data_IF_508001025057
#
_entry.id   IF_508001025057
#
_cell.length_a   1.000
_cell.length_b   1.000
_cell.length_c   1.000
_cell.angle_alpha   90.00
_cell.angle_beta   90.00
_cell.angle_gamma   90.00
#
_symmetry.space_group_name_H-M   'P 1'
#
loop_
_entity.id
_entity.type
_entity.pdbx_description
1 polymer ?
#
# COMPACT_ATOMS: atom_id res chain seq x y z
N UNK A 1 62.30 39.95 53.98
CA UNK A 1 63.94 40.09 53.66
C UNK A 1 64.00 39.89 52.19
N UNK A 2 64.31 41.34 51.58
CA UNK A 2 65.51 41.43 51.10
C UNK A 2 65.72 41.14 49.14
N UNK A 3 65.49 41.97 48.68
CA UNK A 3 65.89 43.42 48.20
C UNK A 3 66.32 42.53 46.62
N UNK A 4 66.49 43.29 45.47
CA UNK A 4 67.37 42.83 44.41
C UNK A 4 67.47 43.97 43.02
N UNK A 5 67.07 45.34 43.10
CA UNK A 5 66.81 45.76 41.77
C UNK A 5 67.89 46.03 41.17
N UNK A 6 68.05 45.69 39.55
CA UNK A 6 69.29 47.11 38.82
C UNK A 6 68.61 46.75 37.19
N UNK A 7 67.56 47.85 36.75
CA UNK A 7 68.51 48.68 36.28
C UNK A 7 69.78 48.67 34.77
N UNK A 8 69.43 48.72 34.10
CA UNK A 8 70.11 48.14 32.61
C UNK A 8 69.83 48.96 31.28
N UNK A 9 69.28 50.27 30.88
CA UNK A 9 70.08 51.06 29.66
C UNK A 9 70.15 50.79 28.25
N UNK A 10 69.29 51.27 27.66
CA UNK A 10 69.63 51.63 26.34
C UNK A 10 70.86 51.46 25.23
N UNK A 11 70.24 51.38 24.28
CA UNK A 11 70.87 51.26 22.86
C UNK A 11 69.88 51.49 21.85
N UNK A 12 69.34 53.02 21.48
CA UNK A 12 69.34 52.97 20.38
C UNK A 12 69.67 52.38 19.13
N UNK A 13 68.88 51.51 18.15
CA UNK A 13 69.66 51.32 17.00
C UNK A 13 68.62 51.98 15.67
N UNK A 14 69.00 53.08 15.26
CA UNK A 14 68.40 53.71 14.02
C UNK A 14 68.85 52.97 12.52
N UNK A 15 67.74 52.04 12.56
CA UNK A 15 67.29 51.59 11.05
C UNK A 15 66.79 52.68 10.14
N UNK A 16 67.09 52.68 9.12
CA UNK A 16 66.80 53.86 8.04
C UNK A 16 65.31 52.81 7.73
N UNK A 17 64.35 54.16 7.31
CA UNK A 17 63.26 54.28 6.71
C UNK A 17 63.02 53.37 5.36
N UNK A 18 62.54 52.27 4.96
CA UNK A 18 62.73 51.87 3.84
C UNK A 18 61.21 52.52 3.13
N UNK A 19 61.41 53.04 2.07
CA UNK A 19 59.95 53.62 1.16
C UNK A 19 59.26 52.67 1.31
N UNK A 20 58.00 52.88 0.99
CA UNK A 20 57.12 51.51 0.47
C UNK A 20 57.16 51.61 -0.68
N UNK A 21 56.81 50.67 -1.30
CA UNK A 21 56.37 49.76 -2.91
C UNK A 21 55.69 49.91 -3.46
N UNK A 22 55.50 50.75 -4.27
CA UNK A 22 53.92 51.08 -4.71
C UNK A 22 53.20 49.65 -5.29
N UNK A 23 53.91 48.49 -5.24
CA UNK A 23 53.26 47.95 -5.86
C UNK A 23 52.78 46.46 -4.94
N UNK A 24 52.51 46.94 -3.96
CA UNK A 24 51.91 46.34 -2.81
C UNK A 24 50.42 46.50 -2.65
N UNK A 25 49.42 47.70 -3.31
CA UNK A 25 48.83 48.19 -3.36
C UNK A 25 47.10 47.37 -3.73
N UNK A 26 47.70 46.23 -4.18
CA UNK A 26 46.38 46.04 -5.57
C UNK A 26 46.01 44.23 -5.15
N UNK A 27 45.95 43.67 -4.08
CA UNK A 27 45.79 42.16 -3.54
C UNK A 27 45.04 42.63 -2.33
N UNK A 28 43.94 43.68 -1.72
CA UNK A 28 43.34 43.64 -1.00
C UNK A 28 41.59 43.79 -1.42
N UNK A 29 41.27 43.24 -2.82
CA UNK A 29 39.68 43.48 -3.12
C UNK A 29 39.42 41.83 -2.29
N UNK A 30 39.50 41.24 -0.95
CA UNK A 30 38.75 40.41 -0.53
C UNK A 30 37.44 41.04 -0.52
N UNK A 31 36.60 40.18 -1.31
CA UNK A 31 35.08 39.99 -1.61
C UNK A 31 34.26 39.88 -0.59
N UNK A 32 33.61 40.96 -0.41
CA UNK A 32 32.73 40.33 1.18
C UNK A 32 31.92 39.03 0.51
N UNK A 33 32.27 38.41 2.21
CA UNK A 33 31.13 37.34 2.11
C UNK A 33 29.94 37.69 1.62
N UNK A 34 29.31 37.32 0.45
CA UNK A 34 27.89 37.16 0.49
C UNK A 34 27.23 36.99 1.11
N UNK A 35 26.14 38.00 2.27
CA UNK A 35 25.78 37.57 3.35
C UNK A 35 24.51 36.92 3.07
N UNK A 36 24.43 35.33 3.05
CA UNK A 36 23.26 34.77 2.66
C UNK A 36 21.83 35.25 3.88
N UNK A 37 21.22 35.85 3.06
CA UNK A 37 20.01 36.18 3.40
C UNK A 37 19.17 35.34 4.80
N UNK A 38 19.75 34.56 5.88
CA UNK A 38 18.97 33.78 6.50
C UNK A 38 17.52 34.14 6.58
N UNK A 39 16.75 33.40 5.58
CA UNK A 39 15.49 33.58 5.78
C UNK A 39 15.06 32.88 6.78
N UNK A 40 14.14 33.99 7.60
CA UNK A 40 13.60 33.61 9.16
C UNK A 40 12.89 32.87 9.13
N UNK A 41 13.57 31.14 9.94
CA UNK A 41 12.98 30.18 9.91
C UNK A 41 11.92 29.95 10.73
N UNK A 42 11.66 30.80 11.14
CA UNK A 42 9.92 31.48 11.85
C UNK A 42 8.96 31.58 10.75
N UNK A 43 9.41 32.18 9.50
CA UNK A 43 8.43 32.59 8.54
C UNK A 43 8.64 30.99 7.55
N UNK A 44 9.31 29.77 7.25
CA UNK A 44 9.87 28.63 6.67
C UNK A 44 8.95 27.57 7.28
N UNK A 45 8.66 27.72 9.02
CA UNK A 45 7.94 27.14 10.03
C UNK A 45 6.34 26.54 9.29
N UNK A 46 5.85 27.71 8.99
CA UNK A 46 4.78 27.48 8.87
C UNK A 46 4.06 27.14 7.70
N UNK A 47 5.34 27.40 6.21
CA UNK A 47 5.04 26.32 5.13
C UNK A 47 5.17 25.03 4.91
N UNK A 48 5.96 24.81 5.90
CA UNK A 48 7.22 23.13 6.18
C UNK A 48 5.69 22.63 6.63
N UNK A 49 5.30 23.54 8.32
CA UNK A 49 4.02 22.42 8.32
C UNK A 49 2.97 22.21 7.37
N UNK A 50 2.57 23.80 6.64
CA UNK A 50 1.94 23.47 5.72
C UNK A 50 1.73 22.01 4.65
N UNK A 51 2.71 22.01 4.07
CA UNK A 51 2.89 21.41 3.01
C UNK A 51 3.07 19.62 3.80
N UNK A 52 3.83 19.64 5.04
CA UNK A 52 3.65 18.14 5.56
C UNK A 52 2.09 17.61 5.77
N UNK A 53 1.29 18.91 6.35
CA UNK A 53 0.06 18.35 6.45
C UNK A 53 -0.92 18.18 5.35
N UNK A 54 -0.63 18.57 4.05
CA UNK A 54 -0.94 18.80 2.66
C UNK A 54 -0.37 16.84 2.41
N UNK A 55 0.69 17.11 2.26
CA UNK A 55 1.27 15.93 1.78
C UNK A 55 1.15 14.25 2.87
N UNK A 56 0.55 14.62 4.08
CA UNK A 56 -0.07 13.71 5.11
C UNK A 56 -1.11 13.28 4.74
N UNK A 57 -2.19 14.29 4.43
CA UNK A 57 -3.36 13.97 3.82
C UNK A 57 -3.20 13.56 2.63
N UNK A 58 -2.87 13.60 1.68
CA UNK A 58 -2.71 12.99 0.56
C UNK A 58 -2.30 11.25 0.75
N UNK A 59 -1.39 11.30 1.71
CA UNK A 59 -1.02 10.08 1.70
C UNK A 59 -1.98 9.26 2.20
N UNK A 60 -2.68 9.86 3.28
CA UNK A 60 -3.85 9.16 3.82
C UNK A 60 -5.12 8.93 3.46
N UNK A 61 -5.42 9.87 2.68
CA UNK A 61 -6.37 10.02 1.57
C UNK A 61 -5.86 8.94 0.33
N UNK A 62 -5.32 8.87 -0.13
CA UNK A 62 -5.08 8.19 -1.64
C UNK A 62 -4.00 6.94 -1.26
N UNK A 63 -3.10 6.75 -0.24
CA UNK A 63 -2.23 5.49 -0.12
C UNK A 63 -2.47 4.85 0.89
N UNK A 64 -2.92 4.97 2.14
CA UNK A 64 -3.16 4.16 3.01
C UNK A 64 -4.56 4.32 3.55
N UNK A 65 -5.73 3.95 4.06
CA UNK A 65 -6.63 3.96 5.28
C UNK A 65 -6.78 3.03 5.86
N UNK A 66 -6.85 2.94 7.50
CA UNK A 66 -6.98 2.42 8.67
C UNK A 66 -8.72 1.86 8.70
N UNK A 67 -8.80 0.64 8.96
CA UNK A 67 -10.18 -0.12 9.25
C UNK A 67 -9.97 -0.30 10.52
N UNK A 68 -11.49 -0.52 11.51
CA UNK A 68 -11.20 -0.85 12.83
C UNK A 68 -12.13 -2.27 12.05
N UNK A 69 -11.60 -3.63 12.82
CA UNK A 69 -12.49 -4.85 12.93
C UNK A 69 -13.60 -5.25 13.73
N UNK A 70 -14.57 -5.29 13.41
CA UNK A 70 -16.03 -5.04 14.23
C UNK A 70 -16.60 -6.54 14.57
N UNK A 71 -15.90 -7.42 13.85
CA UNK A 71 -16.68 -9.13 13.98
C UNK A 71 -15.19 -9.79 14.32
N UNK A 72 -15.84 -11.08 14.31
CA UNK A 72 -14.95 -12.34 14.45
C UNK A 72 -14.56 -13.10 13.49
N UNK A 73 -14.93 -12.80 12.16
CA UNK A 73 -15.59 -13.53 10.93
C UNK A 73 -14.11 -13.46 10.50
N UNK A 74 -12.96 -13.43 10.81
CA UNK A 74 -11.53 -13.05 10.57
C UNK A 74 -10.21 -13.79 11.64
N UNK A 75 -11.08 -14.34 12.64
CA UNK A 75 -10.11 -15.01 13.68
C UNK A 75 -9.33 -16.11 12.82
N UNK A 76 -8.46 -16.34 13.43
CA UNK A 76 -7.43 -16.16 13.94
C UNK A 76 -6.23 -14.87 12.92
N UNK A 77 -6.34 -14.71 12.08
CA UNK A 77 -5.81 -13.60 11.49
C UNK A 77 -5.97 -12.26 12.10
N UNK A 78 -7.41 -11.43 12.45
CA UNK A 78 -8.28 -10.53 12.63
C UNK A 78 -8.83 -10.85 13.90
N UNK A 79 -8.85 -9.57 15.00
CA UNK A 79 -9.77 -10.13 16.18
C UNK A 79 -10.23 -8.43 16.08
N UNK A 80 -11.68 -8.91 16.67
CA UNK A 80 -12.44 -7.57 16.76
C UNK A 80 -11.63 -6.75 17.95
N UNK A 81 -11.95 -5.57 17.15
CA UNK A 81 -11.14 -4.46 17.76
C UNK A 81 -9.53 -3.82 17.23
N UNK A 82 -9.54 -5.02 16.16
CA UNK A 82 -7.97 -4.81 15.64
C UNK A 82 -7.79 -3.80 14.81
N UNK A 83 -6.90 -2.46 14.60
CA UNK A 83 -7.04 -1.78 13.54
C UNK A 83 -6.12 -2.21 12.35
N UNK A 84 -6.46 -2.19 11.50
CA UNK A 84 -5.76 -3.09 9.64
C UNK A 84 -5.72 -1.78 9.07
N UNK A 85 -4.22 -1.58 8.28
CA UNK A 85 -4.44 -0.73 6.89
C UNK A 85 -4.41 -1.59 5.91
N UNK A 86 -4.89 -0.64 5.12
CA UNK A 86 -5.28 -1.17 3.69
C UNK A 86 -5.25 -0.53 3.01
N UNK A 87 -4.21 -0.95 1.73
CA UNK A 87 -3.79 -0.13 0.47
C UNK A 87 -4.17 -0.05 -0.25
N UNK A 88 -4.91 1.17 -0.62
CA UNK A 88 -6.05 1.68 -1.57
C UNK A 88 -5.02 1.99 -3.06
N UNK A 89 -3.93 1.95 -3.18
CA UNK A 89 -3.39 2.48 -3.87
C UNK A 89 -3.29 1.65 -4.71
N UNK A 90 -2.34 0.46 -5.05
CA UNK A 90 -2.72 -0.70 -5.96
C UNK A 90 -4.28 -0.96 -6.88
N UNK A 91 -5.31 -1.40 -6.02
CA UNK A 91 -6.69 -0.84 -6.89
C UNK A 91 -6.41 -0.05 -8.17
N UNK A 92 -6.38 1.26 -7.46
CA UNK A 92 -6.60 2.34 -8.01
C UNK A 92 -5.73 2.59 -9.52
N UNK A 93 -4.38 1.57 -9.64
CA UNK A 93 -3.15 1.53 -10.54
C UNK A 93 -3.78 0.67 -11.50
N UNK A 94 -5.00 -0.40 -11.47
CA UNK A 94 -5.68 -1.37 -12.00
C UNK A 94 -5.59 -2.69 -11.99
N UNK A 95 -4.24 -3.03 -10.85
CA UNK A 95 -4.46 -4.12 -10.12
C UNK A 95 -5.40 -4.62 -9.82
N UNK A 96 -5.59 -6.31 -10.05
CA UNK A 96 -6.91 -6.97 -9.48
C UNK A 96 -6.39 -7.49 -8.30
N UNK A 97 -7.38 -8.10 -6.95
CA UNK A 97 -6.99 -8.76 -5.98
C UNK A 97 -6.57 -10.09 -6.63
N UNK A 98 -6.05 -10.67 -5.99
CA UNK A 98 -5.15 -11.81 -5.68
C UNK A 98 -5.74 -12.43 -4.90
N UNK A 99 -5.54 -14.18 -5.01
CA UNK A 99 -5.78 -15.44 -4.06
C UNK A 99 -5.03 -14.85 -2.93
N UNK A 100 -5.79 -14.97 -1.74
CA UNK A 100 -4.83 -15.02 -0.04
C UNK A 100 -4.87 -14.04 0.42
N UNK A 101 -5.08 -12.67 -0.76
CA UNK A 101 -5.32 -11.29 0.31
C UNK A 101 -6.43 -11.23 0.88
N UNK A 102 -6.30 -10.61 1.95
CA UNK A 102 -7.08 -9.81 2.68
C UNK A 102 -7.79 -8.43 2.40
N UNK A 103 -9.20 -8.47 1.66
CA UNK A 103 -9.54 -6.96 1.57
C UNK A 103 -10.88 -6.93 2.14
N UNK A 104 -10.42 -5.78 1.92
CA UNK A 104 -12.13 -4.98 2.31
C UNK A 104 -12.83 -4.65 1.23
N UNK A 105 -14.09 -4.47 1.68
CA UNK A 105 -14.96 -4.23 0.48
C UNK A 105 -16.18 -3.67 0.75
N UNK A 106 -17.13 -3.09 -0.47
CA UNK A 106 -18.29 -2.81 -0.27
C UNK A 106 -19.52 -3.78 -0.07
N UNK A 107 -20.32 -3.85 0.44
CA UNK A 107 -21.34 -4.88 0.66
C UNK A 107 -21.92 -5.21 -0.66
N UNK A 108 -21.77 -5.94 -1.47
CA UNK A 108 -22.47 -6.19 -2.57
C UNK A 108 -23.97 -6.14 -3.04
N UNK A 109 -24.94 -6.33 -1.31
CA UNK A 109 -25.93 -5.58 -1.37
C UNK A 109 -26.67 -6.87 -1.04
N UNK A 110 -27.07 -6.47 0.53
CA UNK A 110 -27.98 -7.58 1.48
C UNK A 110 -27.26 -8.62 2.30
N UNK A 111 -25.78 -8.66 1.97
CA UNK A 111 -25.03 -9.27 3.38
C UNK A 111 -24.63 -8.83 4.27
N UNK A 112 -25.05 -7.79 4.62
CA UNK A 112 -24.87 -7.03 5.92
C UNK A 112 -26.64 -7.24 6.27
N UNK A 113 -27.18 -7.38 7.32
CA UNK A 113 -28.73 -7.26 7.73
C UNK A 113 -28.70 -5.82 7.46
N UNK A 114 -29.84 -5.57 7.22
CA UNK A 114 -30.49 -3.62 7.10
C UNK A 114 -30.14 -3.16 8.48
N UNK A 115 -28.89 -2.95 8.90
CA UNK A 115 -28.65 -2.10 10.37
C UNK A 115 -29.13 -0.91 9.72
N UNK A 116 -30.27 -0.60 10.28
CA UNK A 116 -29.98 1.11 10.20
C UNK A 116 -29.54 1.64 11.40
N UNK A 117 -27.88 1.83 10.26
CA UNK A 117 -26.98 2.70 10.76
C UNK A 117 -27.44 4.08 10.29
N UNK A 118 -27.44 5.05 11.36
CA UNK A 118 -28.28 6.04 11.68
C UNK A 118 -27.21 6.97 10.67
N UNK A 119 -28.00 7.49 9.40
CA UNK A 119 -27.35 8.52 8.68
C UNK A 119 -26.18 9.66 9.21
N UNK A 120 -25.18 9.12 8.46
CA UNK A 120 -23.77 9.80 9.51
C UNK A 120 -24.00 11.61 9.43
N UNK A 121 -23.86 11.77 10.79
CA UNK A 121 -24.38 13.22 10.80
C UNK A 121 -23.05 13.84 9.89
N UNK A 122 -23.10 15.47 10.05
CA UNK A 122 -22.09 16.04 9.34
C UNK A 122 -20.48 15.50 10.03
N UNK A 123 -20.25 15.90 11.16
CA UNK A 123 -18.89 15.69 11.54
C UNK A 123 -19.06 14.19 11.30
N UNK A 124 -19.67 13.28 11.32
CA UNK A 124 -19.21 12.01 10.74
C UNK A 124 -18.71 11.85 9.47
N UNK A 125 -19.56 12.23 8.49
CA UNK A 125 -18.93 12.76 6.90
C UNK A 125 -17.59 13.27 6.64
N UNK A 126 -17.15 14.45 7.68
CA UNK A 126 -16.23 15.25 7.45
C UNK A 126 -15.02 14.27 8.22
N UNK A 127 -15.82 13.87 9.06
CA UNK A 127 -14.56 12.23 9.98
C UNK A 127 -14.68 11.00 8.52
N UNK A 128 -15.24 10.94 7.90
CA UNK A 128 -15.26 9.93 6.68
C UNK A 128 -14.26 9.96 6.01
N UNK A 129 -14.91 11.78 5.11
CA UNK A 129 -13.95 12.08 4.26
C UNK A 129 -12.38 11.74 4.87
N UNK A 130 -11.88 12.28 6.08
CA UNK A 130 -10.16 12.16 6.26
C UNK A 130 -10.14 10.64 6.68
N UNK A 131 -11.19 10.26 6.42
CA UNK A 131 -10.83 8.23 6.71
C UNK A 131 -10.77 8.18 8.27
N UNK A 132 -11.21 8.46 9.03
CA UNK A 132 -11.60 8.50 10.61
C UNK A 132 -12.73 7.78 11.03
N UNK A 133 -13.43 7.79 10.10
CA UNK A 133 -15.05 6.83 10.65
C UNK A 133 -15.11 6.08 9.20
N UNK A 134 -15.29 4.52 9.70
CA UNK A 134 -15.69 3.64 8.42
C UNK A 134 -17.21 4.24 8.58
N UNK A 135 -17.60 4.50 7.00
CA UNK A 135 -18.82 3.78 6.94
C UNK A 135 -19.38 2.53 7.09
N UNK A 136 -20.46 2.13 8.07
CA UNK A 136 -20.66 1.07 8.64
C UNK A 136 -20.98 -0.17 7.52
N UNK A 137 -20.94 0.21 6.31
CA UNK A 137 -21.17 -0.82 5.04
C UNK A 137 -19.98 -1.75 4.73
N UNK A 138 -18.60 -1.90 5.41
CA UNK A 138 -17.33 -2.47 4.96
C UNK A 138 -17.26 -3.75 5.50
N UNK A 139 -16.82 -4.52 4.17
CA UNK A 139 -16.75 -6.06 4.63
C UNK A 139 -15.17 -6.45 4.92
N UNK A 140 -14.73 -6.94 5.57
CA UNK A 140 -13.53 -7.61 5.61
C UNK A 140 -13.00 -9.50 5.24
N UNK A 141 -13.18 -9.78 4.04
CA UNK A 141 -12.77 -11.09 4.03
C UNK A 141 -11.46 -12.07 3.34
N UNK A 142 -10.97 -12.77 3.01
CA UNK A 142 -10.20 -13.38 2.31
C UNK A 142 -10.79 -13.55 0.94
N UNK A 143 -9.57 -13.25 0.10
CA UNK A 143 -9.90 -13.90 -1.07
C UNK A 143 -9.17 -15.59 -1.76
N UNK A 144 -10.20 -16.42 -1.66
CA UNK A 144 -10.42 -17.77 -2.29
C UNK A 144 -10.03 -17.94 -3.30
N UNK A 145 -10.33 -17.78 -4.66
CA UNK A 145 -10.81 -17.45 -5.94
C UNK A 145 -10.99 -16.39 -6.57
N UNK A 146 -10.43 -16.24 -7.92
CA UNK A 146 -10.54 -14.93 -8.58
C UNK A 146 -11.25 -15.53 -10.22
N UNK A 147 -11.58 -14.12 -10.59
CA UNK A 147 -12.35 -14.24 -12.12
C UNK A 147 -11.72 -15.44 -13.13
N UNK A 148 -12.54 -16.66 -13.59
CA UNK A 148 -11.75 -17.65 -14.25
C UNK A 148 -11.64 -19.11 -13.21
N UNK A 149 -11.30 -18.76 -12.29
CA UNK A 149 -11.02 -19.90 -11.23
C UNK A 149 -12.49 -20.41 -10.58
N UNK A 150 -12.17 -22.38 -10.66
CA UNK A 150 -12.93 -22.81 -10.20
C UNK A 150 -12.95 -23.23 -8.50
N UNK A 151 -13.98 -22.75 -7.70
CA UNK A 151 -13.78 -22.98 -6.24
C UNK A 151 -14.93 -24.20 -5.65
N UNK A 152 -14.06 -25.04 -4.81
CA UNK A 152 -15.22 -25.92 -4.07
C UNK A 152 -14.70 -26.41 -2.79
N UNK A 153 -16.01 -27.07 -2.51
CA UNK A 153 -15.71 -27.56 -0.67
C UNK A 153 -16.86 -28.24 -1.00
N UNK A 154 -16.13 -29.64 -0.39
CA UNK A 154 -17.41 -30.91 -0.38
C UNK A 154 -17.06 -32.13 0.36
N UNK A 155 -18.27 -32.50 1.19
CA UNK A 155 -18.47 -33.48 2.65
C UNK A 155 -17.00 -32.89 3.32
N UNK A 156 -16.57 -33.85 4.28
CA UNK A 156 -15.70 -33.42 5.29
C UNK A 156 -14.19 -32.66 4.13
N UNK A 157 -13.82 -32.49 2.94
CA UNK A 157 -12.71 -32.47 2.48
C UNK A 157 -12.16 -30.80 3.08
N UNK A 158 -11.07 -30.30 2.81
CA UNK A 158 -10.56 -29.09 2.42
C UNK A 158 -11.11 -28.32 1.26
N UNK A 159 -11.17 -26.87 1.27
CA UNK A 159 -11.72 -26.09 0.00
C UNK A 159 -10.87 -26.27 -0.97
N UNK A 160 -10.84 -26.37 -2.12
CA UNK A 160 -9.80 -26.53 -3.21
C UNK A 160 -10.20 -25.36 -4.32
N UNK A 161 -8.97 -25.11 -5.31
CA UNK A 161 -9.06 -23.80 -6.20
C UNK A 161 -8.48 -24.77 -7.21
N UNK A 162 -9.48 -24.61 -8.31
CA UNK A 162 -8.57 -25.44 -9.47
C UNK A 162 -8.86 -26.90 -9.21
N UNK A 163 -9.33 -27.46 -8.49
CA UNK A 163 -9.24 -29.26 -8.12
C UNK A 163 -8.07 -29.02 -7.22
N UNK A 164 -7.44 -27.80 -6.70
CA UNK A 164 -6.00 -28.10 -5.85
C UNK A 164 -6.80 -27.63 -4.63
N UNK A 165 -6.20 -28.83 -3.40
CA UNK A 165 -6.63 -28.75 -2.15
C UNK A 165 -5.67 -27.20 -1.06
N UNK A 166 -6.11 -26.29 -0.93
CA UNK A 166 -6.00 -25.22 0.26
C UNK A 166 -5.40 -26.13 1.18
N UNK A 167 -4.19 -25.75 1.85
CA UNK A 167 -3.54 -25.85 3.55
C UNK A 167 -3.91 -24.68 3.79
N UNK A 168 -4.78 -24.72 4.43
CA UNK A 168 -5.50 -23.99 5.54
C UNK A 168 -5.25 -23.70 7.09
N UNK A 169 -4.28 -24.71 7.08
CA UNK A 169 -3.98 -24.69 8.92
C UNK A 169 -3.29 -23.62 9.45
N UNK A 170 -2.59 -22.96 8.56
CA UNK A 170 -1.45 -21.51 9.14
C UNK A 170 -2.74 -20.27 9.39
N UNK A 171 -3.84 -20.48 9.03
CA UNK A 171 -4.53 -19.05 8.88
C UNK A 171 -6.13 -19.47 9.57
N UNK A 172 -6.51 -20.37 9.08
CA UNK A 172 -7.84 -20.71 9.52
C UNK A 172 -7.86 -21.27 10.68
N UNK A 173 -9.29 -20.82 11.79
CA UNK A 173 -9.35 -21.18 13.05
C UNK A 173 -10.77 -22.68 12.77
N UNK A 174 -9.96 -23.96 13.14
CA UNK A 174 -11.12 -24.77 13.16
C UNK A 174 -10.85 -25.39 14.99
N UNK A 175 -11.55 -25.22 15.97
CA UNK A 175 -11.77 -25.91 16.68
C UNK A 175 -12.67 -26.92 16.34
N UNK A 176 -11.74 -28.12 16.20
CA UNK A 176 -12.94 -29.35 16.08
C UNK A 176 -13.45 -29.70 14.71
N UNK A 177 -13.91 -28.60 13.54
CA UNK A 177 -14.63 -28.90 12.65
C UNK A 177 -13.82 -28.73 11.02
N UNK A 178 -14.09 -29.66 10.13
CA UNK A 178 -13.95 -29.74 8.76
C UNK A 178 -14.14 -28.99 8.30
N UNK A 179 -13.58 -27.92 7.41
CA UNK A 179 -13.61 -26.68 6.95
C UNK A 179 -14.95 -26.78 5.54
N UNK A 180 -15.34 -28.08 5.42
CA UNK A 180 -16.77 -28.33 4.58
C UNK A 180 -17.41 -29.48 5.28
N UNK A 181 -18.67 -28.90 6.18
CA UNK A 181 -19.35 -30.45 6.65
C UNK A 181 -20.51 -30.19 6.88
N UNK A 182 -21.67 -30.71 7.11
CA UNK A 182 -22.53 -30.75 6.52
C UNK A 182 -23.76 -30.05 7.68
N UNK A 183 -22.58 -29.33 8.62
CA UNK A 183 -23.26 -28.64 9.54
C UNK A 183 -23.79 -27.17 9.09
N UNK A 184 -24.69 -26.33 9.89
CA UNK A 184 -25.20 -25.38 8.59
C UNK A 184 -24.29 -24.34 8.80
N UNK A 185 -23.15 -24.12 9.96
CA UNK A 185 -21.79 -23.49 9.60
C UNK A 185 -20.59 -23.77 9.02
N UNK A 186 -21.12 -24.70 8.71
CA UNK A 186 -19.77 -25.14 7.08
C UNK A 186 -20.36 -25.42 5.71
N UNK A 187 -21.01 -24.48 5.23
CA UNK A 187 -21.55 -24.98 4.11
C UNK A 187 -20.92 -25.36 3.07
N UNK A 188 -21.14 -27.30 2.57
CA UNK A 188 -20.68 -27.32 1.51
C UNK A 188 -21.21 -26.41 0.22
N UNK A 189 -20.45 -26.58 -0.76
CA UNK A 189 -20.46 -25.61 -2.25
C UNK A 189 -19.64 -26.15 -3.40
N UNK A 190 -20.18 -25.99 -4.25
CA UNK A 190 -19.15 -26.07 -5.84
C UNK A 190 -19.48 -27.42 -5.71
N UNK A 191 -18.94 -27.32 -7.41
CA UNK A 191 -18.11 -26.49 -8.02
C UNK A 191 -18.86 -25.69 -8.35
N UNK A 192 -18.26 -24.33 -8.24
CA UNK A 192 -18.83 -23.04 -8.66
C UNK A 192 -17.60 -22.01 -9.31
N UNK A 193 -17.94 -21.64 -10.71
CA UNK A 193 -16.77 -21.15 -11.65
C UNK A 193 -17.09 -19.65 -11.23
N UNK A 194 -15.92 -19.16 -10.40
CA UNK A 194 -15.71 -17.75 -10.61
C UNK A 194 -16.14 -17.02 -11.89
N UNK A 195 -17.08 -15.71 -12.08
CA UNK A 195 -16.96 -15.13 -13.47
C UNK A 195 -15.71 -13.74 -13.31
N UNK A 196 -15.91 -13.50 -14.41
CA UNK A 196 -14.20 -12.66 -14.83
C UNK A 196 -14.67 -11.13 -14.11
N UNK A 197 -13.20 -10.82 -13.51
CA UNK A 197 -14.42 -9.25 -13.12
C UNK A 197 -14.17 -9.18 -11.22
N UNK A 198 -14.65 -10.47 -11.01
CA UNK A 198 -15.08 -10.85 -9.66
C UNK A 198 -14.32 -11.68 -9.12
N UNK A 199 -14.97 -12.08 -7.58
CA UNK A 199 -13.82 -12.89 -6.31
C UNK A 199 -14.99 -13.77 -5.48
N UNK A 200 -14.28 -14.72 -4.88
CA UNK A 200 -15.14 -15.56 -3.99
C UNK A 200 -14.26 -15.37 -2.84
N UNK A 201 -14.94 -14.74 -2.18
CA UNK A 201 -14.23 -14.26 -0.51
C UNK A 201 -14.72 -15.65 0.63
N UNK A 202 -13.60 -15.38 1.49
CA UNK A 202 -14.67 -16.25 2.93
C UNK A 202 -13.75 -15.70 3.76
N UNK A 203 -14.45 -15.77 4.95
CA UNK A 203 -13.73 -15.55 6.44
C UNK A 203 -12.94 -16.42 6.81
N UNK A 204 -11.84 -16.29 7.55
CA UNK A 204 -10.44 -16.99 8.40
C UNK A 204 -11.38 -17.69 9.46
N UNK A 205 -12.44 -17.34 10.09
CA UNK A 205 -13.47 -18.13 10.91
C UNK A 205 -14.32 -18.77 10.15
N UNK A 206 -14.41 -19.76 9.53
CA UNK A 206 -14.94 -20.50 8.20
C UNK A 206 -16.20 -20.98 9.11
N UNK A 207 -16.71 -20.99 10.63
CA UNK A 207 -17.82 -21.13 11.38
C UNK A 207 -18.44 -20.03 12.09
N UNK A 208 -18.04 -19.03 11.65
CA UNK A 208 -18.63 -17.75 11.97
C UNK A 208 -18.20 -16.71 11.16
N UNK A 209 -18.73 -17.10 9.80
CA UNK A 209 -18.44 -15.90 8.79
C UNK A 209 -19.64 -16.11 7.64
N UNK A 210 -20.61 -14.95 7.99
CA UNK A 210 -21.39 -14.87 6.60
C UNK A 210 -20.73 -14.47 5.62
N UNK A 211 -20.67 -15.20 4.32
CA UNK A 211 -19.46 -15.10 2.94
C UNK A 211 -20.41 -15.61 2.19
N UNK A 212 -19.04 -15.32 1.41
CA UNK A 212 -19.58 -15.92 -0.05
C UNK A 212 -20.80 -17.52 -0.22
N UNK A 213 -20.42 -17.96 0.40
CA UNK A 213 -21.13 -19.58 0.78
C UNK A 213 -22.20 -19.18 1.19
N UNK A 214 -22.65 -18.33 1.70
CA UNK A 214 -24.10 -18.25 2.00
C UNK A 214 -24.70 -16.87 1.21
N UNK A 215 -24.12 -16.73 0.45
CA UNK A 215 -25.07 -15.18 -0.80
C UNK A 215 -25.15 -16.30 -1.83
N UNK A 216 -25.04 -17.55 -2.18
CA UNK A 216 -25.11 -17.92 -3.04
C UNK A 216 -26.44 -17.72 -4.00
N UNK A 217 -27.28 -17.75 -2.88
CA UNK A 217 -28.93 -17.81 -3.33
C UNK A 217 -29.51 -16.37 -3.75
N UNK A 218 -28.79 -15.48 -3.33
CA UNK A 218 -28.80 -14.12 -3.63
C UNK A 218 -28.26 -13.22 -4.64
N UNK A 219 -29.11 -11.95 -4.99
CA UNK A 219 -28.20 -11.01 -6.31
C UNK A 219 -27.13 -11.24 -6.22
N UNK A 220 -26.64 -11.28 -6.95
CA UNK A 220 -24.72 -12.00 -7.35
C UNK A 220 -24.01 -13.16 -7.09
N UNK A 221 -24.91 -13.69 -6.94
CA UNK A 221 -24.41 -15.36 -6.73
C UNK A 221 -23.29 -15.60 -5.45
N UNK A 222 -23.44 -14.98 -4.61
CA UNK A 222 -22.04 -14.90 -3.81
C UNK A 222 -21.05 -14.21 -3.83
N UNK A 223 -20.98 -13.62 -5.36
CA UNK A 223 -19.36 -13.00 -5.57
C UNK A 223 -19.27 -11.88 -5.33
N UNK A 224 -17.80 -11.27 -5.13
CA UNK A 224 -17.76 -9.68 -5.41
C UNK A 224 -17.61 -8.84 -6.23
N UNK A 225 -18.10 -8.12 -7.09
CA UNK A 225 -17.26 -6.97 -8.20
C UNK A 225 -16.27 -6.84 -7.60
N UNK A 226 -14.70 -6.52 -8.59
CA UNK A 226 -13.88 -6.20 -8.40
C UNK A 226 -13.82 -4.87 -7.96
N UNK A 227 -14.62 -3.98 -8.63
CA UNK A 227 -15.07 -2.66 -8.59
C UNK A 227 -15.50 -2.13 -6.70
N UNK A 228 -15.89 -3.25 -6.52
CA UNK A 228 -16.66 -3.11 -5.33
C UNK A 228 -15.21 -3.11 -3.95
N UNK A 229 -14.09 -3.73 -4.46
CA UNK A 229 -12.86 -3.56 -2.99
C UNK A 229 -11.91 -2.51 -3.45
N UNK A 230 -12.57 -1.88 -1.73
CA UNK A 230 -12.17 -0.76 -1.35
C UNK A 230 -10.09 -0.30 -1.41
N UNK A 231 -9.84 -1.95 -1.16
CA UNK A 231 -8.32 -2.28 -1.39
C UNK A 231 -8.06 -3.73 -0.10
N UNK A 232 -6.48 -3.63 -0.01
CA UNK A 232 -6.18 -5.08 0.40
C UNK A 232 -5.14 -4.34 1.49
N UNK A 233 -5.69 -5.37 2.57
CA UNK A 233 -5.35 -4.84 4.02
C UNK A 233 -3.68 -5.75 4.33
N UNK A 234 -2.92 -4.42 4.50
CA UNK A 234 -1.73 -5.41 3.94
C UNK A 234 -0.55 -5.31 5.55
N UNK A 235 -0.88 -4.68 6.87
CA UNK A 235 -0.78 -4.81 7.93
C UNK A 235 -1.90 -4.75 8.74
N UNK A 236 -1.87 -5.54 10.15
CA UNK A 236 -2.40 -5.15 11.71
C UNK A 236 -1.55 -4.06 12.23
N UNK A 237 -1.94 -2.49 12.67
CA UNK A 237 -1.43 -1.39 13.09
C UNK A 237 -2.01 -1.39 14.27
N UNK A 238 -2.88 -2.11 14.89
CA UNK A 238 -3.22 -1.95 16.32
C UNK A 238 -4.19 -3.27 16.83
N UNK A 239 -3.88 -3.42 18.22
CA UNK A 239 -3.29 -3.02 19.10
C UNK A 239 -1.13 -3.44 18.90
N UNK A 240 -0.47 -2.52 19.30
CA UNK A 240 1.06 -2.71 19.19
C UNK A 240 1.09 -4.50 19.66
N UNK A 241 0.96 -5.09 20.55
CA UNK A 241 0.98 -6.24 20.79
C UNK A 241 1.17 -7.63 19.73
N UNK A 242 0.39 -6.92 18.66
CA UNK A 242 -0.23 -7.45 17.89
C UNK A 242 -0.33 -7.10 16.25
N UNK A 243 1.10 -6.75 16.71
CA UNK A 243 1.58 -5.52 14.97
C UNK A 243 2.02 -6.72 14.23
N UNK A 244 1.61 -7.10 12.98
CA UNK A 244 2.12 -7.57 11.86
C UNK A 244 1.79 -7.49 10.79
N UNK A 245 2.11 -7.57 9.63
CA UNK A 245 1.68 -7.95 8.14
C UNK A 245 0.80 -9.03 8.01
N UNK A 246 0.36 -8.84 6.77
CA UNK A 246 -0.92 -9.86 6.29
C UNK A 246 -0.72 -10.56 4.90
N UNK A 247 0.53 -11.11 5.07
CA UNK A 247 1.17 -12.07 4.27
C UNK A 247 -0.30 -13.36 3.41
N UNK A 248 0.38 -13.08 2.35
CA UNK A 248 -0.50 -14.02 1.43
C UNK A 248 0.19 -15.46 1.89
N UNK A 249 -1.12 -16.14 2.01
CA UNK A 249 -0.69 -17.71 2.47
C UNK A 249 0.30 -18.56 1.18
N UNK A 250 1.64 -19.24 1.45
CA UNK A 250 1.84 -20.25 0.94
C UNK A 250 1.08 -21.28 0.45
N UNK A 251 0.08 -21.51 0.60
CA UNK A 251 -1.17 -22.57 -0.12
C UNK A 251 -1.52 -22.22 -1.32
N UNK A 252 -1.36 -20.54 -1.64
CA UNK A 252 -1.78 -20.10 -3.38
C UNK A 252 -0.60 -20.21 -4.24
N UNK A 253 -0.05 -20.56 -3.75
CA UNK A 253 1.22 -20.77 -4.47
C UNK A 253 1.36 -21.91 -5.16
N UNK A 254 1.08 -23.14 -4.56
CA UNK A 254 0.43 -23.77 -5.30
C UNK A 254 0.41 -24.08 -7.16
N UNK A 255 1.51 -25.40 -7.60
CA UNK A 255 1.15 -25.48 -8.84
C UNK A 255 -0.41 -25.27 -9.32
N UNK A 256 -0.72 -25.40 -10.63
CA UNK A 256 -2.16 -25.28 -10.46
C UNK A 256 -3.34 -24.06 -9.95
N UNK A 257 -2.89 -23.78 -8.69
CA UNK A 257 -3.31 -22.46 -8.67
C UNK A 257 -3.20 -21.44 -9.19
N UNK A 258 -1.61 -21.02 -9.30
CA UNK A 258 -0.92 -20.09 -9.81
C UNK A 258 -1.43 -19.91 -11.24
N UNK A 259 -1.03 -20.94 -12.24
CA UNK A 259 -0.67 -21.41 -13.18
C UNK A 259 -2.07 -20.82 -13.96
N UNK A 260 -3.10 -21.17 -13.46
CA UNK A 260 -4.86 -20.68 -14.62
C UNK A 260 -4.68 -19.26 -14.50
N UNK A 261 -3.86 -18.48 -13.63
CA UNK A 261 -3.61 -16.96 -14.00
C UNK A 261 -2.99 -16.46 -15.00
N UNK A 262 -1.59 -17.50 -15.50
CA UNK A 262 -0.95 -17.19 -16.47
C UNK A 262 -1.66 -17.55 -17.46
N UNK A 263 -2.66 -18.31 -17.76
CA UNK A 263 -3.33 -18.86 -18.68
C UNK A 263 -4.32 -18.12 -19.35
N UNK A 264 -4.83 -17.53 -18.86
CA UNK A 264 -5.62 -16.12 -19.40
C UNK A 264 -4.96 -15.01 -19.77
N UNK A 265 -3.54 -14.84 -18.99
CA UNK A 265 -2.80 -13.16 -19.81
C UNK A 265 -2.38 -13.91 -20.81
N UNK A 266 -1.81 -15.18 -21.23
CA UNK A 266 -1.19 -15.68 -22.47
C UNK A 266 -1.87 -15.96 -23.53
N UNK A 267 -3.33 -15.66 -23.34
CA UNK A 267 -4.49 -15.45 -24.30
C UNK A 267 -4.27 -14.27 -25.18
N UNK A 268 -3.74 -13.16 -24.72
CA UNK A 268 -3.36 -11.64 -25.43
C UNK A 268 -2.75 -11.79 -26.05
N UNK A 269 -2.83 -10.99 -27.50
CA UNK A 269 -2.19 -11.96 -28.87
C UNK A 269 -1.09 -10.70 -28.78
N UNK A 270 0.13 -11.62 -28.51
CA UNK A 270 1.38 -10.26 -28.78
C UNK A 270 1.72 -9.46 -29.64
N UNK A 271 0.45 -9.35 -30.41
CA UNK A 271 0.77 -8.34 -31.64
C UNK A 271 0.68 -7.19 -31.29
N UNK A 272 0.24 -6.37 -29.84
CA UNK A 272 0.34 -4.68 -29.61
C UNK A 272 1.37 -4.59 -29.37
N UNK A 273 2.76 -5.00 -29.17
CA UNK A 273 3.99 -4.60 -29.22
C UNK A 273 4.98 -4.65 -29.71
N UNK A 274 4.85 -4.92 -31.15
CA UNK A 274 5.72 -4.40 -31.80
C UNK A 274 5.20 -3.04 -33.25
N UNK A 275 4.04 -3.03 -32.67
CA UNK A 275 3.76 -1.51 -33.67
C UNK A 275 3.94 -0.05 -33.19
N UNK A 276 4.57 -0.51 -31.41
CA UNK A 276 5.12 1.27 -30.76
C UNK A 276 6.37 1.35 -31.47
N UNK A 277 7.11 0.42 -30.98
CA UNK A 277 8.86 0.38 -31.23
C UNK A 277 9.63 0.71 -32.53
N UNK A 278 8.74 0.26 -33.74
CA UNK A 278 9.46 0.19 -34.58
C UNK A 278 9.58 1.81 -35.55
N UNK A 279 8.68 2.69 -34.85
CA UNK A 279 8.59 4.28 -35.51
C UNK A 279 9.62 5.04 -34.74
N UNK A 280 9.94 4.42 -33.66
CA UNK A 280 10.64 5.50 -31.91
C UNK A 280 12.36 4.99 -32.62
N UNK A 281 12.75 3.64 -32.99
CA UNK A 281 14.07 3.43 -33.84
C UNK A 281 14.17 4.34 -34.61
N UNK A 282 12.86 3.85 -35.89
CA UNK A 282 13.17 4.62 -37.05
C UNK A 282 13.13 6.08 -36.89
N UNK A 283 12.84 6.90 -36.03
CA UNK A 283 12.63 8.55 -35.50
C UNK A 283 14.63 8.50 -35.30
N UNK A 284 14.60 7.97 -34.19
CA UNK A 284 15.99 8.35 -33.82
C UNK A 284 17.47 8.05 -34.51
N UNK A 285 17.24 6.90 -35.31
CA UNK A 285 18.04 6.70 -36.60
C UNK A 285 18.39 7.60 -37.22
N UNK A 286 16.77 8.48 -37.67
CA UNK A 286 17.10 9.99 -38.73
C UNK A 286 17.69 10.77 -38.36
N UNK A 287 17.57 11.04 -36.94
CA UNK A 287 18.00 12.05 -36.21
C UNK A 287 19.71 12.06 -35.96
N UNK A 288 19.95 10.49 -35.87
CA UNK A 288 21.61 10.29 -35.78
C UNK A 288 22.40 10.55 -36.88
N UNK A 289 21.76 10.20 -38.02
CA UNK A 289 22.18 10.56 -39.59
C UNK A 289 22.24 12.17 -39.71
N UNK A 290 21.15 12.63 -39.55
CA UNK A 290 20.96 14.08 -40.22
C UNK A 290 21.94 14.68 -39.20
N UNK A 291 22.59 14.19 -38.28
CA UNK A 291 23.26 14.98 -37.36
C UNK A 291 25.02 14.93 -37.72
N UNK A 292 25.27 13.57 -38.59
CA UNK A 292 26.75 13.52 -39.03
C UNK A 292 26.66 13.66 -40.64
N UNK A 293 25.71 14.33 -41.03
CA UNK A 293 25.67 15.31 -42.51
C UNK A 293 26.16 16.60 -42.50
N UNK A 294 25.88 17.12 -40.95
CA UNK A 294 26.66 18.28 -40.94
C UNK A 294 27.81 18.86 -40.63
N UNK A 295 28.78 17.54 -40.26
CA UNK A 295 29.58 17.89 -39.59
C UNK A 295 31.12 17.59 -40.87
N UNK A 296 30.30 17.37 -42.20
CA UNK A 296 31.70 17.27 -43.57
C UNK A 296 31.82 18.17 -44.22
#
# INVERSE_FOLDING_TARGET
MAVGARSGQDEFDERPAVDPDPAAADEAAEGEPARSKHRSFWKELPILIGIALVLALLIKTFLLQAFSIPSDSMQNTLQRGDRILVDKLTPWFGAEPERGEVVVFHDPGGWLPDSQAPDPGPVQKVLGFVGLYAEGQDLVKRVIAVGGDTVECKGEGPVKVNGVALDESGYVTFPGTLPCGPDASNKTFGPVKVPAGKIWVMGDHRNDSLDSRYHMDQPGGGFVDNDEVVGRAVARAWPISRWGTLPIPDTYDQPGISDAASSALGAAPAALGLVGAVPLVLIRRRRLLAKAGREG
#
